data_IF_729849239283
#
_entry.id   IF_729849239283
#
_cell.length_a   1.000
_cell.length_b   1.000
_cell.length_c   1.000
_cell.angle_alpha   90.00
_cell.angle_beta   90.00
_cell.angle_gamma   90.00
#
_symmetry.space_group_name_H-M   'P 1'
#
loop_
_entity.id
_entity.type
_entity.pdbx_description
1 polymer ?
#
# COMPACT_ATOMS: atom_id res chain seq x y z
N UNK A 1 6.14 -14.75 -4.15
CA UNK A 1 5.50 -13.96 -2.47
C UNK A 1 5.72 -12.90 -2.29
N UNK A 2 4.33 -12.47 -2.16
CA UNK A 2 3.44 -10.89 -1.61
C UNK A 2 3.24 -10.05 -3.27
N UNK A 3 2.08 -10.11 -3.76
CA UNK A 3 0.64 -9.38 -2.78
C UNK A 3 -0.59 -9.69 -3.56
N UNK A 4 -0.53 -11.15 -4.17
CA UNK A 4 -2.11 -10.99 -5.13
C UNK A 4 -2.78 -11.60 -4.15
N UNK A 5 -2.16 -12.29 -2.61
CA UNK A 5 -3.49 -12.69 -1.57
C UNK A 5 -4.41 -11.55 -1.20
N UNK A 6 -5.26 -12.10 -1.14
CA UNK A 6 -6.52 -11.26 -0.07
C UNK A 6 -5.53 -10.66 1.04
N UNK A 7 -5.84 -9.53 1.67
CA UNK A 7 -5.09 -8.99 2.43
C UNK A 7 -5.48 -9.82 3.73
N UNK A 8 -4.25 -10.18 4.76
CA UNK A 8 -5.14 -10.79 5.81
C UNK A 8 -6.07 -10.40 6.85
N UNK A 9 -6.12 -8.79 6.76
CA UNK A 9 -7.04 -7.94 7.36
C UNK A 9 -9.02 -7.88 6.86
N UNK A 10 -8.80 -8.47 5.17
CA UNK A 10 -9.63 -8.32 4.61
C UNK A 10 -10.58 -9.86 4.57
N UNK A 11 -11.99 -9.24 5.36
CA UNK A 11 -12.52 -10.55 5.55
C UNK A 11 -13.55 -11.00 4.70
N UNK A 12 -13.29 -10.14 3.38
CA UNK A 12 -14.51 -10.39 1.76
C UNK A 12 -13.17 -10.19 1.00
N UNK A 13 -12.69 -11.03 -0.20
CA UNK A 13 -12.10 -10.76 -1.15
C UNK A 13 -13.32 -9.77 -2.11
N UNK A 14 -12.72 -8.90 -2.23
CA UNK A 14 -13.79 -7.72 -3.53
C UNK A 14 -14.50 -6.36 -3.36
N UNK A 15 -14.43 -6.22 -2.10
CA UNK A 15 -15.75 -4.94 -1.49
C UNK A 15 -14.37 -3.66 -1.39
N UNK A 16 -13.46 -4.53 -0.25
CA UNK A 16 -13.07 -2.84 0.17
C UNK A 16 -11.40 -2.97 0.44
N UNK A 17 -11.23 -3.51 -0.70
CA UNK A 17 -9.21 -2.85 -1.08
C UNK A 17 -9.19 -2.65 -2.36
N UNK A 18 -9.53 -1.00 -2.66
CA UNK A 18 -8.70 -0.60 -3.87
C UNK A 18 -7.12 -0.35 -3.87
N UNK A 19 -6.65 -0.73 -5.32
CA UNK A 19 -5.12 -1.00 -5.22
C UNK A 19 -4.66 0.74 -5.61
N UNK A 20 -3.55 1.26 -4.95
CA UNK A 20 -3.64 2.39 -5.20
C UNK A 20 -2.46 2.80 -5.48
N UNK A 21 -1.92 3.41 -6.60
CA UNK A 21 -0.43 3.18 -7.57
C UNK A 21 0.67 4.47 -6.71
N UNK A 22 1.70 4.61 -5.88
CA UNK A 22 2.61 5.53 -6.10
C UNK A 22 3.04 5.89 -7.24
N UNK A 23 3.68 7.24 -6.87
CA UNK A 23 4.20 7.98 -8.02
C UNK A 23 5.42 7.15 -8.49
N UNK A 24 5.83 6.34 -7.69
CA UNK A 24 7.15 5.34 -8.25
C UNK A 24 6.26 3.99 -8.86
N UNK A 25 5.64 4.30 -9.35
CA UNK A 25 4.63 2.90 -9.95
C UNK A 25 4.74 1.89 -9.47
N UNK A 26 4.73 1.92 -8.20
CA UNK A 26 4.08 0.66 -7.63
C UNK A 26 3.09 0.65 -7.00
N UNK A 27 2.16 -0.22 -7.14
CA UNK A 27 0.88 -0.59 -6.51
C UNK A 27 1.05 -1.11 -4.96
N UNK A 28 -0.03 -0.87 -4.83
CA UNK A 28 -0.44 -1.44 -2.99
C UNK A 28 -1.56 -1.65 -2.84
N UNK A 29 -1.84 -2.43 -2.07
CA UNK A 29 -3.58 -2.48 -1.37
C UNK A 29 -4.01 -0.97 -0.35
N UNK A 30 -5.55 -0.28 -0.38
CA UNK A 30 -4.47 1.04 0.23
C UNK A 30 -4.90 0.35 1.49
N UNK A 31 -5.24 -0.12 2.50
CA UNK A 31 -5.13 -0.72 3.79
C UNK A 31 -3.49 -1.03 3.90
N UNK A 32 -2.79 -2.13 2.99
CA UNK A 32 -1.34 -2.27 3.16
C UNK A 32 -0.62 -1.04 3.62
N UNK A 33 -0.61 -0.10 2.28
CA UNK A 33 0.22 1.52 2.09
C UNK A 33 -0.29 2.48 3.33
N UNK A 34 -1.84 2.17 4.00
CA UNK A 34 -1.96 3.33 4.55
C UNK A 34 -1.43 2.85 6.57
N UNK A 35 -1.83 1.57 6.45
CA UNK A 35 -0.68 0.99 7.90
C UNK A 35 0.77 1.18 7.67
N UNK A 36 1.32 0.89 6.47
CA UNK A 36 2.66 1.01 6.31
C UNK A 36 3.06 2.83 6.52
N UNK A 37 2.41 3.64 5.64
CA UNK A 37 2.33 4.83 5.80
C UNK A 37 2.25 5.38 7.32
N UNK A 38 1.27 5.30 7.91
CA UNK A 38 0.89 5.26 9.47
C UNK A 38 1.90 5.08 10.42
N UNK A 39 2.29 4.25 9.91
CA UNK A 39 3.42 3.63 11.13
C UNK A 39 4.88 4.07 10.57
N UNK A 40 5.02 4.89 9.99
CA UNK A 40 5.95 5.84 9.83
C UNK A 40 5.82 7.10 10.23
N UNK A 41 6.69 7.54 11.10
CA UNK A 41 6.28 8.29 11.90
C UNK A 41 6.92 9.90 11.40
N UNK A 42 8.59 9.93 10.67
CA UNK A 42 8.99 10.97 9.89
C UNK A 42 9.32 10.84 8.56
N UNK A 43 8.90 9.97 7.60
CA UNK A 43 8.67 10.19 6.35
C UNK A 43 8.45 9.03 5.74
N UNK A 44 7.17 9.17 5.19
CA UNK A 44 6.43 8.41 4.24
C UNK A 44 7.07 7.76 3.36
N UNK A 45 7.95 6.13 2.90
CA UNK A 45 8.82 5.71 1.75
C UNK A 45 8.05 4.36 1.33
N UNK A 46 7.96 4.31 -0.04
CA UNK A 46 7.69 3.32 -0.95
C UNK A 46 8.28 1.95 -0.19
N UNK A 47 7.30 0.67 -0.02
CA UNK A 47 8.22 -0.69 1.10
C UNK A 47 8.81 -1.44 -0.20
N UNK A 48 8.60 -1.05 -1.30
CA UNK A 48 9.64 -1.67 -2.95
C UNK A 48 10.84 -0.64 -3.22
N UNK A 49 10.83 0.37 -3.17
CA UNK A 49 11.58 1.39 -4.04
C UNK A 49 12.57 2.34 -2.79
N UNK A 50 11.75 2.18 -1.24
CA UNK A 50 12.30 3.24 -0.43
C UNK A 50 12.29 4.52 -0.85
N UNK A 51 11.85 5.15 -2.06
CA UNK A 51 11.81 6.20 -2.02
C UNK A 51 10.25 7.06 -1.62
N UNK A 52 10.51 8.28 -1.21
CA UNK A 52 9.43 8.64 -0.79
C UNK A 52 8.25 8.77 -1.27
N UNK A 53 7.05 8.14 -0.21
CA UNK A 53 5.79 7.17 -1.09
C UNK A 53 5.32 8.94 -1.51
N UNK A 54 4.65 8.48 -2.37
CA UNK A 54 3.65 9.89 -2.86
C UNK A 54 2.32 8.70 -4.06
N UNK A 55 1.10 9.37 -3.61
CA UNK A 55 0.03 8.83 -4.28
C UNK A 55 0.02 9.38 -5.28
N UNK A 56 -0.35 8.52 -6.27
CA UNK A 56 -0.53 8.52 -7.72
C UNK A 56 -2.12 9.10 -7.80
N UNK A 57 -2.40 10.58 -7.87
CA UNK A 57 -3.39 11.08 -8.12
C UNK A 57 -4.03 10.66 -9.83
#
# INVERSE_FOLDING_TARGET
>A
MAFDGCCPDCKHPGDDCPLIWGACNHAFHLHCILKWVNSQTSQAQCPMCRGEWQFKG
#
